data_IF_435912174641
#
_entry.id   IF_435912174641
#
_cell.length_a   1.000
_cell.length_b   1.000
_cell.length_c   1.000
_cell.angle_alpha   90.00
_cell.angle_beta   90.00
_cell.angle_gamma   90.00
#
_symmetry.space_group_name_H-M   'P 1'
#
loop_
_entity.id
_entity.type
_entity.pdbx_description
1 polymer ?
#
# COMPACT_ATOMS: atom_id res chain seq x y z
N UNK A 1 10.12 -12.93 -2.91
CA UNK A 1 9.95 -11.59 -2.80
C UNK A 1 8.51 -11.59 -2.82
N UNK A 2 8.00 -10.97 -1.50
CA UNK A 2 6.55 -10.57 -1.29
C UNK A 2 6.12 -9.58 -1.75
N UNK A 3 4.60 -9.46 -2.22
CA UNK A 3 3.82 -7.53 -2.44
C UNK A 3 4.47 -6.71 -1.21
N UNK A 4 4.64 -7.37 -0.06
CA UNK A 4 5.32 -6.14 0.76
C UNK A 4 6.47 -6.01 1.08
N UNK A 5 7.31 -7.16 0.99
CA UNK A 5 8.98 -6.80 0.66
C UNK A 5 9.40 -5.84 -0.64
N UNK A 6 8.62 -5.79 -2.00
CA UNK A 6 8.56 -5.22 -2.75
C UNK A 6 8.04 -3.84 -2.96
N UNK A 7 7.10 -3.55 -2.09
CA UNK A 7 6.50 -2.23 -1.68
C UNK A 7 7.59 -1.43 -1.08
N UNK A 8 8.34 -2.10 0.00
CA UNK A 8 8.86 -1.41 1.07
C UNK A 8 10.64 -1.16 0.06
N UNK A 9 10.88 -1.87 -0.99
CA UNK A 9 11.83 -1.34 -2.31
C UNK A 9 11.43 -0.07 -2.86
N UNK A 10 10.18 -0.25 -3.52
CA UNK A 10 9.50 1.17 -3.62
C UNK A 10 9.70 2.62 -2.85
N UNK A 11 9.48 2.07 -1.83
CA UNK A 11 9.23 3.38 -0.70
C UNK A 11 10.41 3.69 -0.68
N UNK A 12 12.05 2.78 -0.69
CA UNK A 12 12.72 3.41 -0.27
C UNK A 12 13.72 4.05 -1.79
N UNK A 13 13.11 3.45 -2.78
CA UNK A 13 13.08 4.21 -4.24
C UNK A 13 12.49 5.64 -4.20
N UNK A 14 11.50 6.03 -3.30
CA UNK A 14 11.46 7.10 -3.26
C UNK A 14 9.50 7.11 -4.27
N UNK A 15 9.13 6.19 -3.63
CA UNK A 15 7.69 6.24 -4.05
C UNK A 15 6.98 6.57 -2.64
N UNK A 16 6.15 7.71 -2.80
CA UNK A 16 5.99 8.51 -1.51
C UNK A 16 4.16 8.29 -1.67
N UNK A 17 3.97 8.23 -3.10
CA UNK A 17 2.08 7.92 -3.12
C UNK A 17 1.20 7.05 -2.35
N UNK A 18 0.64 7.01 -2.07
CA UNK A 18 0.05 6.48 -0.79
C UNK A 18 -1.46 5.72 -1.22
N UNK A 19 -1.55 6.25 -2.86
CA UNK A 19 -2.46 5.88 -3.91
C UNK A 19 -1.96 4.38 -4.15
N UNK A 20 -0.78 4.87 -4.89
CA UNK A 20 0.20 3.56 -5.46
C UNK A 20 -0.06 2.25 -4.69
N UNK A 21 0.29 2.06 -3.14
CA UNK A 21 0.27 1.00 -2.42
C UNK A 21 -1.45 0.72 -2.38
N UNK A 22 -2.28 1.04 -2.19
CA UNK A 22 -3.80 1.29 -2.16
C UNK A 22 -4.52 -0.65 -3.09
N UNK A 23 -3.27 -0.50 -4.34
CA UNK A 23 -3.99 -1.34 -5.13
C UNK A 23 -3.22 -2.75 -4.91
N UNK A 24 -2.45 -2.58 -3.67
CA UNK A 24 -1.92 -4.30 -3.38
C UNK A 24 -2.53 -4.52 -2.38
N UNK A 25 -3.23 -3.39 -1.23
CA UNK A 25 -4.53 -4.05 -0.55
C UNK A 25 -5.28 -5.60 -0.92
N UNK A 26 -4.77 -6.49 -0.34
CA UNK A 26 -6.22 -7.41 -0.40
C UNK A 26 -5.25 -8.64 -1.31
N UNK A 27 -4.48 -8.16 -2.35
CA UNK A 27 -3.59 -8.76 -3.44
C UNK A 27 -2.51 -9.49 -2.64
N UNK A 28 -1.74 -8.57 -1.69
CA UNK A 28 -0.54 -9.14 -0.78
C UNK A 28 -0.21 -8.23 -0.03
N UNK A 29 -0.84 -7.39 0.08
CA UNK A 29 -0.70 -5.92 1.62
C UNK A 29 -1.94 -6.12 2.11
N UNK A 30 -1.64 -6.26 3.85
CA UNK A 30 -2.25 -5.63 4.72
C UNK A 30 -3.00 -4.41 4.67
N UNK A 31 -4.18 -4.17 5.56
CA UNK A 31 -3.93 -2.56 5.97
C UNK A 31 -3.25 -2.31 6.79
N UNK A 32 -2.47 -2.87 7.73
CA UNK A 32 -1.44 -2.38 8.59
C UNK A 32 -0.12 -2.47 7.82
N UNK A 33 0.22 -3.96 6.84
CA UNK A 33 1.53 -3.12 6.58
C UNK A 33 1.40 -2.27 5.09
N UNK A 34 0.09 -1.75 4.76
CA UNK A 34 -0.21 -0.84 3.63
C UNK A 34 0.25 0.84 4.82
N UNK A 35 -0.31 0.63 6.01
CA UNK A 35 -0.04 1.91 7.14
C UNK A 35 1.40 1.89 7.41
N UNK A 36 2.07 1.02 7.72
CA UNK A 36 3.72 0.96 7.99
C UNK A 36 4.47 1.20 6.89
N UNK A 37 4.17 0.79 5.15
CA UNK A 37 4.46 1.61 4.44
C UNK A 37 4.51 3.00 4.54
N UNK A 38 3.43 3.80 4.52
CA UNK A 38 2.58 4.48 3.78
C UNK A 38 2.65 6.16 4.86
N UNK A 39 2.75 5.56 6.04
CA UNK A 39 2.24 6.01 7.26
C UNK A 39 0.81 6.35 7.54
N UNK A 40 -0.11 6.27 6.24
CA UNK A 40 -1.49 6.46 6.31
C UNK A 40 -2.37 5.23 6.95
N UNK A 41 -3.74 5.30 7.08
CA UNK A 41 -4.65 4.59 7.56
C UNK A 41 -5.50 4.17 5.92
N UNK A 42 -5.08 3.03 5.77
CA UNK A 42 -6.34 2.43 4.69
C UNK A 42 -7.73 2.87 4.52
N UNK A 43 -8.01 4.23 3.47
CA UNK A 43 -9.59 3.39 3.02
C UNK A 43 -10.14 3.19 1.88
N UNK A 44 -10.90 2.01 2.01
CA UNK A 44 -11.05 1.38 1.07
C UNK A 44 -11.90 2.28 -0.18
N UNK A 45 -11.62 2.02 -1.49
CA UNK A 45 -12.26 2.96 -2.26
C UNK A 45 -13.89 2.65 -2.42
N UNK A 46 -14.71 3.64 -1.77
CA UNK A 46 -16.25 4.33 -1.80
C UNK A 46 -16.75 3.12 -3.43
N UNK A 47 -17.27 2.27 -3.48
CA UNK A 47 -18.13 1.71 -4.86
C UNK A 47 -18.79 3.05 -4.98
N UNK A 48 -18.58 3.05 -6.00
CA UNK A 48 -19.70 4.94 -6.82
C UNK A 48 -20.67 3.77 -6.89
N UNK A 49 -22.05 4.22 -6.23
CA UNK A 49 -23.24 3.93 -6.51
C UNK A 49 -23.89 4.52 -7.42
#
# INVERSE_FOLDING_TARGET
>A
MTIYEECKLFKSWGQNDANYYKVFVGVGLTTDQYKEITGEDYVAPSPAL
#
